data_IF_140283659129
#
_entry.id   IF_140283659129
#
_cell.length_a   1.000
_cell.length_b   1.000
_cell.length_c   1.000
_cell.angle_alpha   90.00
_cell.angle_beta   90.00
_cell.angle_gamma   90.00
#
_symmetry.space_group_name_H-M   'P 1'
#
loop_
_entity.id
_entity.type
_entity.pdbx_description
1 polymer ?
#
# COMPACT_ATOMS: atom_id res chain seq x y z
N UNK A 1 -7.57 2.29 42.25
CA UNK A 1 -7.17 2.00 41.06
C UNK A 1 -6.63 1.00 39.86
N UNK A 2 -7.34 0.68 39.48
CA UNK A 2 -6.43 -0.20 38.48
C UNK A 2 -5.34 -0.10 38.09
N UNK A 3 -4.41 -0.24 38.05
CA UNK A 3 -2.96 -0.54 37.29
C UNK A 3 -3.15 -0.94 35.91
N UNK A 4 -2.46 -0.72 34.80
CA UNK A 4 -2.70 -1.70 34.00
C UNK A 4 -0.98 -1.35 33.30
N UNK A 5 -0.55 -2.53 33.07
CA UNK A 5 1.05 -2.76 32.97
C UNK A 5 1.51 -2.17 31.40
N UNK A 6 2.34 -1.26 31.72
CA UNK A 6 2.63 -0.59 30.29
C UNK A 6 3.67 -1.46 29.25
N UNK A 7 3.69 -2.58 29.42
CA UNK A 7 4.32 -3.41 28.91
C UNK A 7 3.32 -4.45 28.15
N UNK A 8 2.32 -5.16 28.73
CA UNK A 8 1.65 -6.15 28.47
C UNK A 8 0.30 -5.95 27.52
N UNK A 9 -0.15 -4.07 28.40
CA UNK A 9 -1.74 -3.50 28.17
C UNK A 9 -2.27 -4.30 29.12
N UNK A 10 -2.41 -5.33 29.90
CA UNK A 10 -3.42 -6.17 30.64
C UNK A 10 -3.84 -5.54 31.86
N UNK A 11 -4.83 -5.37 32.19
CA UNK A 11 -5.25 -5.39 33.27
C UNK A 11 -4.33 -6.11 34.68
N UNK A 12 -3.28 -5.27 35.74
CA UNK A 12 -2.68 -6.50 36.40
C UNK A 12 -4.21 -6.43 37.24
N UNK A 13 -3.82 -7.77 37.12
CA UNK A 13 -4.66 -8.88 38.48
C UNK A 13 -4.30 -8.65 40.03
N UNK A 14 -5.48 -8.34 41.10
CA UNK A 14 -4.69 -8.13 42.33
C UNK A 14 -3.79 -9.52 42.89
N UNK A 15 -3.40 -10.31 42.26
CA UNK A 15 -2.64 -11.55 42.48
C UNK A 15 -1.43 -11.08 41.73
N UNK A 16 -1.43 -10.31 40.74
CA UNK A 16 0.38 -9.84 39.97
C UNK A 16 0.81 -8.77 40.73
N UNK A 17 2.21 -9.09 41.31
CA UNK A 17 2.92 -8.57 41.84
C UNK A 17 3.35 -7.73 40.65
N UNK A 18 2.58 -5.43 40.81
CA UNK A 18 3.28 -5.18 40.09
C UNK A 18 4.23 -4.11 40.91
N UNK A 19 5.02 -3.41 40.04
CA UNK A 19 6.42 -2.67 40.02
C UNK A 19 5.99 -1.25 39.85
N UNK A 20 6.44 -0.54 40.58
CA UNK A 20 6.39 1.03 39.95
C UNK A 20 7.40 1.65 39.91
N UNK A 21 7.77 2.27 39.16
CA UNK A 21 8.86 2.55 38.49
C UNK A 21 9.60 3.69 39.41
N UNK A 22 10.63 3.78 40.34
CA UNK A 22 11.34 4.95 41.03
C UNK A 22 11.88 6.02 40.06
N UNK A 23 11.17 7.25 40.19
CA UNK A 23 11.48 8.13 39.46
C UNK A 23 10.31 8.53 38.65
N UNK A 24 9.93 7.76 37.97
CA UNK A 24 8.92 8.09 36.65
C UNK A 24 7.25 7.73 37.09
N UNK A 25 7.16 7.15 38.09
CA UNK A 25 5.86 6.30 38.70
C UNK A 25 5.01 5.56 37.59
N UNK A 26 5.60 5.16 36.18
CA UNK A 26 5.40 3.74 35.46
C UNK A 26 4.59 2.85 36.12
N UNK A 27 3.97 1.92 35.85
CA UNK A 27 3.86 0.77 36.80
C UNK A 27 3.87 -0.77 35.47
N UNK A 28 4.07 -1.37 36.03
CA UNK A 28 4.97 -3.11 35.50
C UNK A 28 4.73 -3.55 35.94
N UNK A 29 3.63 -5.17 35.47
CA UNK A 29 3.61 -6.60 35.82
C UNK A 29 5.07 -6.91 36.32
N UNK A 30 5.56 -7.64 37.64
CA UNK A 30 6.82 -7.54 37.80
C UNK A 30 7.59 -8.41 36.70
N UNK A 31 6.69 -9.53 36.24
CA UNK A 31 7.06 -10.67 35.66
C UNK A 31 7.99 -9.86 34.10
N UNK A 32 6.59 -8.80 33.29
CA UNK A 32 6.92 -8.13 31.99
C UNK A 32 8.44 -7.53 32.61
N UNK A 33 8.64 -6.41 33.56
CA UNK A 33 9.27 -5.60 33.67
C UNK A 33 11.06 -6.52 34.56
N UNK A 34 10.89 -7.76 34.63
CA UNK A 34 12.32 -8.69 34.87
C UNK A 34 12.42 -9.21 34.05
N UNK A 35 11.32 -9.63 32.47
CA UNK A 35 11.81 -9.81 31.09
C UNK A 35 12.59 -8.75 30.19
N UNK A 36 11.97 -7.64 30.69
CA UNK A 36 12.28 -6.35 30.21
C UNK A 36 13.92 -5.72 30.69
N UNK A 37 14.06 -5.94 32.23
CA UNK A 37 15.43 -5.51 32.32
C UNK A 37 16.48 -6.07 32.15
N UNK A 38 16.52 -7.67 31.75
CA UNK A 38 17.50 -8.37 31.66
C UNK A 38 18.78 -7.56 30.93
N UNK A 39 18.73 -6.30 30.34
CA UNK A 39 19.93 -5.64 30.09
C UNK A 39 20.15 -4.20 30.18
N UNK A 40 19.03 -3.31 30.98
CA UNK A 40 19.35 -1.96 30.71
C UNK A 40 18.47 -1.51 32.31
N UNK A 41 18.82 -0.79 33.40
CA UNK A 41 17.95 -0.51 33.94
C UNK A 41 17.27 0.83 33.89
N UNK A 42 16.52 0.92 32.54
CA UNK A 42 16.04 2.02 31.90
C UNK A 42 14.38 1.79 32.39
N UNK A 43 13.28 3.09 32.33
CA UNK A 43 11.84 2.68 32.29
C UNK A 43 12.02 2.61 30.68
N UNK A 44 10.54 1.12 30.21
CA UNK A 44 10.50 0.73 29.11
C UNK A 44 10.03 1.85 28.30
N UNK A 45 9.14 3.11 29.24
CA UNK A 45 8.06 4.04 28.70
C UNK A 45 8.96 5.05 28.31
N UNK A 46 9.72 5.99 29.35
CA UNK A 46 10.00 7.14 29.51
C UNK A 46 11.47 7.36 29.40
N UNK A 47 12.45 5.97 29.15
CA UNK A 47 13.63 5.87 29.36
C UNK A 47 14.61 6.28 30.15
N UNK A 48 14.06 6.81 31.57
CA UNK A 48 14.43 7.10 32.96
C UNK A 48 15.60 5.83 33.47
N UNK A 49 16.89 6.48 33.21
CA UNK A 49 17.50 5.59 34.32
C UNK A 49 16.93 5.74 35.90
N UNK A 50 16.98 4.47 36.50
CA UNK A 50 16.73 3.92 37.73
C UNK A 50 17.36 3.67 38.37
N UNK A 51 18.64 4.27 39.43
CA UNK A 51 19.38 3.39 40.17
C UNK A 51 18.81 2.66 41.76
N UNK A 52 18.37 1.40 41.15
CA UNK A 52 17.88 0.75 42.54
C UNK A 52 19.25 0.37 42.96
N UNK A 53 19.52 0.48 44.24
CA UNK A 53 20.18 -0.51 44.88
C UNK A 53 19.32 -1.31 45.43
N UNK A 54 20.05 -2.36 44.86
CA UNK A 54 18.86 -3.92 45.09
C UNK A 54 19.55 -5.04 44.91
N UNK A 55 19.34 -6.43 45.28
CA UNK A 55 19.85 -7.62 45.24
C UNK A 55 19.09 -8.31 43.87
N UNK A 56 18.23 -8.08 42.76
CA UNK A 56 18.13 -8.18 41.66
C UNK A 56 18.79 -7.68 40.79
N UNK A 57 20.48 -7.64 40.83
CA UNK A 57 21.34 -7.80 39.78
C UNK A 57 20.77 -8.69 39.21
N UNK A 58 20.12 -8.48 37.87
CA UNK A 58 20.45 -9.67 36.74
C UNK A 58 21.23 -10.50 36.57
N UNK A 59 21.26 -11.40 36.70
CA UNK A 59 22.24 -12.70 36.62
C UNK A 59 22.43 -12.53 35.24
N UNK A 60 23.54 -11.65 35.03
CA UNK A 60 24.28 -11.86 33.52
C UNK A 60 24.38 -12.38 32.91
N UNK A 61 23.92 -12.82 32.16
CA UNK A 61 23.24 -13.81 30.73
C UNK A 61 24.87 -13.75 30.40
N UNK A 62 25.48 -15.04 30.54
CA UNK A 62 27.47 -15.02 30.03
C UNK A 62 27.50 -14.70 28.78
N UNK A 63 28.26 -13.92 28.41
CA UNK A 63 28.71 -13.68 27.36
C UNK A 63 28.52 -14.24 26.24
N UNK A 64 28.55 -16.09 26.76
CA UNK A 64 28.76 -17.09 25.99
C UNK A 64 27.24 -17.58 25.48
N UNK A 65 25.96 -17.16 26.00
CA UNK A 65 24.51 -17.72 25.87
C UNK A 65 24.40 -17.40 24.38
N UNK A 66 24.24 -18.40 23.37
CA UNK A 66 23.66 -18.40 22.18
C UNK A 66 23.06 -17.19 21.92
N UNK A 67 21.70 -17.49 23.05
CA UNK A 67 20.43 -16.81 22.99
C UNK A 67 20.61 -15.43 22.76
N UNK A 68 21.60 -14.62 23.83
CA UNK A 68 21.61 -13.42 23.95
C UNK A 68 22.55 -12.93 22.61
N UNK A 69 23.38 -13.67 21.84
CA UNK A 69 23.68 -12.89 20.68
C UNK A 69 23.08 -12.92 19.20
N UNK A 70 21.78 -13.74 19.84
CA UNK A 70 20.99 -13.48 18.76
C UNK A 70 19.93 -12.92 19.15
N UNK A 71 19.52 -12.69 20.37
CA UNK A 71 18.65 -11.48 20.61
C UNK A 71 19.55 -9.84 20.36
N UNK A 72 21.00 -9.53 20.28
CA UNK A 72 21.32 -8.83 20.19
C UNK A 72 21.35 -8.18 18.56
N UNK A 73 21.55 -9.65 18.14
CA UNK A 73 21.64 -9.57 16.73
C UNK A 73 20.16 -8.68 15.95
N UNK A 74 19.14 -9.85 16.75
CA UNK A 74 17.58 -9.01 16.15
C UNK A 74 17.57 -7.59 15.90
N UNK A 75 17.65 -6.98 17.53
CA UNK A 75 17.58 -6.22 18.26
C UNK A 75 18.52 -4.88 17.20
N UNK A 76 19.94 -5.45 16.38
CA UNK A 76 20.42 -4.72 15.66
C UNK A 76 19.55 -4.48 14.33
N UNK A 77 19.09 -5.91 13.76
CA UNK A 77 18.23 -5.62 12.57
C UNK A 77 17.04 -4.86 13.01
N UNK A 78 16.49 -5.18 13.37
CA UNK A 78 15.00 -3.66 14.20
C UNK A 78 15.60 -2.58 13.94
N UNK A 79 16.82 -2.41 14.32
CA UNK A 79 17.41 -0.92 14.72
C UNK A 79 17.50 -0.40 12.82
N UNK A 80 18.31 -1.25 12.42
CA UNK A 80 18.47 -0.78 10.83
C UNK A 80 16.81 -0.84 9.88
N UNK A 81 15.87 -1.76 10.43
CA UNK A 81 14.89 -1.59 9.61
C UNK A 81 13.94 -0.48 10.09
N UNK A 82 13.89 0.00 11.54
CA UNK A 82 13.69 1.42 11.51
C UNK A 82 14.08 2.55 11.03
N UNK A 83 15.26 2.67 10.66
CA UNK A 83 16.38 3.69 10.06
C UNK A 83 15.68 3.58 8.59
N UNK A 84 15.73 2.44 8.44
CA UNK A 84 15.31 2.54 6.76
C UNK A 84 13.94 2.78 6.35
N UNK A 85 13.15 2.37 7.24
CA UNK A 85 11.84 3.23 7.47
C UNK A 85 11.45 4.36 7.77
N UNK A 86 12.62 5.38 8.83
CA UNK A 86 12.51 7.34 8.42
C UNK A 86 13.22 7.17 7.44
N UNK A 87 13.67 6.49 6.76
CA UNK A 87 14.45 7.16 5.25
C UNK A 87 13.57 6.95 3.96
N UNK A 88 12.60 6.19 3.86
CA UNK A 88 11.69 6.01 3.12
C UNK A 88 10.25 7.25 3.55
N UNK A 89 10.26 7.12 4.55
CA UNK A 89 8.97 7.97 4.99
C UNK A 89 9.27 9.47 5.03
N UNK A 90 11.22 9.83 4.81
CA UNK A 90 11.50 11.15 4.46
C UNK A 90 11.05 11.17 2.74
N UNK A 91 12.16 10.10 2.12
CA UNK A 91 11.69 10.04 0.57
C UNK A 91 10.47 10.56 0.19
N UNK A 92 8.85 9.86 0.77
CA UNK A 92 7.94 9.73 0.08
C UNK A 92 6.98 11.23 0.74
N UNK A 93 7.73 11.99 1.80
CA UNK A 93 7.48 13.03 1.99
C UNK A 93 8.00 14.32 0.85
N UNK A 94 9.10 13.69 0.93
CA UNK A 94 9.39 14.82 -0.69
C UNK A 94 9.28 14.73 -1.84
N UNK A 95 8.46 13.56 -2.05
CA UNK A 95 8.00 13.04 -3.44
C UNK A 95 6.39 13.83 -3.37
N UNK A 96 5.94 13.77 -2.34
CA UNK A 96 4.72 14.36 -1.95
C UNK A 96 4.80 16.36 -1.99
N UNK A 97 6.05 16.83 -1.83
CA UNK A 97 6.25 18.23 -1.97
C UNK A 97 6.66 18.56 -3.50
N UNK A 98 6.90 17.64 -4.02
CA UNK A 98 7.49 17.75 -5.51
C UNK A 98 6.28 18.11 -6.70
N UNK A 99 5.36 16.62 -5.96
CA UNK A 99 3.97 16.43 -6.70
C UNK A 99 2.95 17.61 -6.53
N UNK A 100 3.15 18.53 -5.10
CA UNK A 100 2.38 19.65 -5.16
C UNK A 100 2.88 21.08 -5.87
N UNK A 101 4.59 20.99 -6.09
CA UNK A 101 4.85 22.07 -6.76
C UNK A 101 4.53 22.14 -8.49
N UNK A 102 4.57 20.26 -8.90
CA UNK A 102 3.70 19.92 -10.14
C UNK A 102 2.61 20.48 -10.50
N UNK A 103 1.68 19.84 -9.54
CA UNK A 103 -0.14 20.56 -9.51
C UNK A 103 -0.05 22.18 -9.80
N UNK A 104 0.87 22.79 -9.02
CA UNK A 104 0.91 23.90 -9.16
C UNK A 104 1.33 24.87 -10.29
N UNK A 105 2.10 24.41 -10.74
CA UNK A 105 2.73 24.70 -11.96
C UNK A 105 1.64 24.35 -13.57
N UNK A 106 1.34 23.07 -13.60
CA UNK A 106 -0.28 22.82 -13.82
C UNK A 106 -1.46 23.50 -14.29
N UNK A 107 -1.97 23.74 -12.87
CA UNK A 107 -2.76 25.02 -12.80
C UNK A 107 -2.42 26.16 -13.27
N UNK A 108 -0.96 26.76 -13.30
CA UNK A 108 -0.88 28.25 -13.89
C UNK A 108 -1.02 27.86 -15.21
N UNK A 109 -0.53 26.69 -15.90
CA UNK A 109 -0.71 26.73 -17.29
C UNK A 109 -1.71 26.56 -17.72
N UNK A 110 -2.69 25.55 -16.79
CA UNK A 110 -3.90 24.93 -17.46
C UNK A 110 -4.70 26.99 -17.52
N UNK A 111 -4.77 28.22 -16.25
CA UNK A 111 -5.13 29.39 -16.55
C UNK A 111 -4.71 29.72 -17.41
N UNK A 112 -3.20 30.07 -17.61
CA UNK A 112 -2.50 30.65 -19.29
C UNK A 112 -3.29 30.23 -20.22
N UNK A 113 -3.81 28.76 -20.72
CA UNK A 113 -4.86 28.28 -21.43
C UNK A 113 -6.18 29.00 -21.72
N UNK A 114 -6.65 29.33 -20.51
CA UNK A 114 -8.15 29.36 -20.00
C UNK A 114 -8.33 31.28 -20.89
N UNK A 115 -7.25 31.79 -21.29
CA UNK A 115 -7.04 32.92 -21.06
C UNK A 115 -7.32 33.33 -22.82
N UNK A 116 -6.62 32.83 -23.54
CA UNK A 116 -6.64 32.80 -24.88
C UNK A 116 -7.87 31.43 -25.73
N UNK A 117 -8.57 30.64 -24.54
CA UNK A 117 -10.19 30.34 -24.97
C UNK A 117 -11.13 30.93 -24.92
N UNK A 118 -10.98 31.93 -23.87
CA UNK A 118 -12.10 32.85 -23.89
C UNK A 118 -12.05 34.20 -25.03
N UNK A 119 -10.42 34.42 -24.81
CA UNK A 119 -10.70 35.64 -25.94
C UNK A 119 -10.71 34.92 -27.38
N UNK A 120 -10.84 34.07 -27.40
CA UNK A 120 -11.26 33.43 -29.01
C UNK A 120 -12.82 33.32 -28.84
N UNK A 121 -12.98 32.76 -27.70
CA UNK A 121 -14.98 32.86 -27.45
C UNK A 121 -15.08 33.88 -27.94
N UNK A 122 -15.19 35.25 -27.14
CA UNK A 122 -14.72 36.67 -27.34
C UNK A 122 -15.19 36.88 -28.97
N UNK A 123 -13.87 36.84 -29.56
CA UNK A 123 -13.84 37.08 -30.80
C UNK A 123 -14.78 36.19 -31.51
N UNK A 124 -14.99 35.25 -31.62
CA UNK A 124 -16.32 34.03 -32.17
C UNK A 124 -17.76 34.73 -32.19
N UNK A 125 -17.62 35.35 -30.74
CA UNK A 125 -19.39 35.88 -30.96
C UNK A 125 -19.12 37.13 -31.28
N UNK A 126 -18.20 38.14 -31.33
CA UNK A 126 -18.08 39.09 -32.15
C UNK A 126 -18.13 39.37 -33.38
N UNK A 127 -17.65 38.64 -34.37
CA UNK A 127 -17.52 38.19 -35.62
C UNK A 127 -19.11 38.07 -36.10
N UNK A 128 -20.08 37.31 -35.89
CA UNK A 128 -21.38 36.79 -35.81
C UNK A 128 -21.94 37.83 -35.99
N UNK A 129 -22.02 39.33 -35.27
CA UNK A 129 -23.01 40.21 -35.35
C UNK A 129 -22.26 41.12 -36.73
N UNK A 130 -21.03 41.01 -36.74
CA UNK A 130 -21.09 42.04 -37.78
C UNK A 130 -21.40 41.57 -39.29
N UNK A 131 -21.49 40.11 -39.25
CA UNK A 131 -21.76 39.38 -40.39
C UNK A 131 -23.18 39.70 -40.49
N UNK A 132 -24.20 39.56 -39.90
CA UNK A 132 -25.46 39.82 -39.78
C UNK A 132 -25.65 41.41 -40.12
N UNK A 133 -25.06 42.09 -39.67
CA UNK A 133 -25.23 43.77 -40.42
C UNK A 133 -24.98 44.02 -41.05
N UNK A 134 -24.40 43.08 -42.48
CA UNK A 134 -23.76 43.08 -44.01
C UNK A 134 -24.93 42.24 -44.53
N UNK A 135 -25.29 41.42 -44.37
CA UNK A 135 -26.75 40.63 -45.25
C UNK A 135 -27.90 41.64 -45.51
N UNK A 136 -28.24 42.99 -45.00
CA UNK A 136 -29.27 43.43 -45.32
C UNK A 136 -28.98 44.50 -46.52
N UNK A 137 -28.08 44.26 -46.90
CA UNK A 137 -27.17 45.36 -47.94
C UNK A 137 -26.70 44.55 -49.39
N UNK A 138 -27.08 43.18 -49.66
CA UNK A 138 -26.40 42.02 -50.63
C UNK A 138 -27.60 41.59 -50.93
N UNK A 139 -28.78 41.37 -50.30
CA UNK A 139 -30.09 40.99 -50.42
C UNK A 139 -30.93 41.35 -52.47
N UNK A 140 -30.39 41.88 -52.81
CA UNK A 140 -30.90 41.97 -54.32
C UNK A 140 -30.42 41.64 -55.72
N UNK A 141 -28.98 41.45 -55.82
CA UNK A 141 -27.84 40.50 -56.84
C UNK A 141 -27.70 39.14 -56.57
N UNK A 142 -28.29 38.31 -56.48
CA UNK A 142 -28.07 36.52 -57.32
C UNK A 142 -29.03 36.30 -56.98
N UNK A 143 -29.59 36.44 -57.92
CA UNK A 143 -31.20 35.22 -58.03
C UNK A 143 -31.08 34.44 -59.80
N UNK A 144 -29.61 34.06 -59.88
CA UNK A 144 -29.45 32.93 -61.29
C UNK A 144 -28.08 31.96 -61.00
N UNK A 145 -28.09 30.99 -61.19
CA UNK A 145 -26.93 29.68 -61.25
C UNK A 145 -26.45 29.66 -59.81
N UNK A 146 -26.30 28.12 -59.74
CA UNK A 146 -25.98 27.49 -60.14
C UNK A 146 -26.28 26.09 -59.51
N UNK A 147 -26.88 25.36 -60.71
CA UNK A 147 -26.80 23.80 -60.21
C UNK A 147 -26.01 22.57 -59.83
N UNK A 148 -26.83 21.90 -59.15
CA UNK A 148 -26.08 20.71 -59.24
C UNK A 148 -24.81 20.37 -58.93
N UNK A 149 -24.06 19.90 -57.80
CA UNK A 149 -22.82 18.70 -58.13
C UNK A 149 -23.21 17.50 -56.55
N UNK A 150 -23.12 16.53 -57.69
CA UNK A 150 -23.66 15.23 -56.55
C UNK A 150 -22.46 14.47 -55.72
N UNK A 151 -23.00 14.58 -54.24
CA UNK A 151 -21.21 13.15 -53.23
C UNK A 151 -21.62 11.95 -53.93
N UNK A 152 -20.27 11.53 -54.88
CA UNK A 152 -20.25 10.47 -54.79
C UNK A 152 -19.32 9.50 -54.18
N UNK A 153 -19.98 8.91 -53.35
CA UNK A 153 -19.39 7.70 -52.11
C UNK A 153 -17.93 7.45 -52.82
N UNK A 154 -16.54 7.27 -51.67
CA UNK A 154 -15.90 6.62 -52.00
C UNK A 154 -15.35 5.81 -50.61
N UNK A 155 -14.38 4.29 -51.31
CA UNK A 155 -14.44 3.55 -49.88
C UNK A 155 -13.07 3.42 -48.98
N UNK A 156 -13.34 3.34 -48.26
CA UNK A 156 -12.22 3.19 -47.17
C UNK A 156 -11.47 2.01 -47.43
N UNK A 157 -10.10 2.43 -47.66
CA UNK A 157 -8.85 1.13 -47.60
C UNK A 157 -8.16 1.44 -46.25
N UNK A 158 -7.32 1.08 -45.83
CA UNK A 158 -6.78 1.11 -44.60
C UNK A 158 -5.59 0.12 -45.01
N UNK A 159 -4.26 1.58 -45.49
CA UNK A 159 -3.33 1.17 -46.09
C UNK A 159 -2.28 1.13 -45.08
N UNK A 160 -1.70 0.26 -44.06
CA UNK A 160 -0.66 0.43 -42.93
C UNK A 160 0.26 0.39 -43.30
N UNK A 161 1.13 1.51 -43.00
CA UNK A 161 2.45 2.15 -43.51
C UNK A 161 3.26 2.38 -42.17
N UNK A 162 4.42 1.37 -41.81
CA UNK A 162 5.37 2.02 -41.20
C UNK A 162 6.20 2.41 -41.47
N UNK A 163 6.91 3.23 -40.32
CA UNK A 163 7.46 4.43 -40.66
C UNK A 163 9.14 4.27 -40.53
N UNK A 164 9.03 4.12 -42.10
CA UNK A 164 10.86 4.24 -41.99
C UNK A 164 11.47 5.77 -42.01
N UNK A 165 12.60 5.27 -41.19
CA UNK A 165 13.96 6.63 -40.66
C UNK A 165 13.97 7.56 -41.76
N UNK A 166 13.55 8.64 -42.02
CA UNK A 166 14.28 9.60 -43.42
C UNK A 166 14.98 10.99 -42.61
N UNK A 167 16.24 10.21 -42.53
CA UNK A 167 17.52 10.98 -42.06
C UNK A 167 17.60 11.77 -43.56
N UNK A 168 17.14 13.29 -43.26
CA UNK A 168 17.23 14.39 -44.63
C UNK A 168 16.36 15.81 -44.15
N UNK A 169 17.80 16.12 -43.51
CA UNK A 169 17.34 17.44 -43.14
C UNK A 169 19.24 18.46 -42.84
N UNK A 170 19.84 18.45 -43.65
CA UNK A 170 20.81 18.91 -44.05
C UNK A 170 21.11 19.81 -45.54
N UNK A 171 20.63 19.56 -46.40
CA UNK A 171 20.81 20.26 -47.37
C UNK A 171 19.93 21.81 -47.72
N UNK A 172 18.85 22.08 -46.96
CA UNK A 172 17.87 22.69 -47.56
C UNK A 172 18.45 24.36 -47.31
N UNK A 173 19.66 24.44 -46.22
CA UNK A 173 20.15 25.37 -45.41
C UNK A 173 20.65 27.08 -46.43
N UNK A 174 21.81 25.24 -47.25
CA UNK A 174 22.66 26.37 -48.63
C UNK A 174 21.76 27.02 -49.82
N UNK A 175 20.18 26.43 -49.75
CA UNK A 175 19.36 27.17 -50.97
C UNK A 175 19.26 29.15 -50.50
N UNK A 176 18.60 29.02 -49.45
CA UNK A 176 17.97 30.03 -49.08
C UNK A 176 19.46 31.32 -48.76
N UNK A 177 20.34 30.95 -48.66
CA UNK A 177 21.56 31.92 -48.11
C UNK A 177 21.94 32.44 -49.68
N UNK A 178 22.11 31.41 -50.41
CA UNK A 178 22.19 31.57 -52.19
C UNK A 178 21.04 32.77 -52.58
N UNK A 179 19.98 32.56 -52.40
CA UNK A 179 18.87 33.10 -52.67
C UNK A 179 19.42 34.77 -52.14
N UNK A 180 19.84 34.69 -50.77
CA UNK A 180 19.41 35.80 -50.37
C UNK A 180 21.16 36.49 -50.43
N UNK A 181 22.08 35.81 -50.95
CA UNK A 181 23.29 36.37 -51.88
C UNK A 181 23.00 37.20 -53.29
N UNK A 182 22.46 36.44 -53.73
CA UNK A 182 21.48 36.58 -55.31
C UNK A 182 20.73 38.10 -55.54
N UNK A 183 19.97 38.13 -54.25
CA UNK A 183 18.87 39.23 -54.18
C UNK A 183 19.67 40.83 -53.43
N UNK A 184 21.13 40.54 -52.61
CA UNK A 184 21.76 41.59 -52.31
C UNK A 184 22.68 42.37 -53.79
N UNK A 185 23.18 41.67 -54.20
CA UNK A 185 24.16 41.10 -55.43
C UNK A 185 23.17 42.07 -56.48
N UNK A 186 21.85 41.73 -56.81
CA UNK A 186 20.51 42.14 -57.68
C UNK A 186 20.17 44.27 -56.80
N UNK A 187 20.36 43.35 -55.94
CA UNK A 187 19.64 44.69 -55.03
C UNK A 187 20.87 46.42 -55.70
N UNK A 188 22.23 45.94 -54.93
CA UNK A 188 23.51 46.65 -55.71
C UNK A 188 23.43 47.31 -56.93
N UNK A 189 23.26 46.47 -58.16
CA UNK A 189 23.35 46.87 -59.36
C UNK A 189 22.28 47.81 -59.76
N UNK A 190 20.88 47.60 -59.28
CA UNK A 190 19.89 48.41 -59.32
C UNK A 190 20.18 49.66 -58.45
N UNK A 191 20.67 49.73 -57.46
CA UNK A 191 21.00 51.09 -56.75
C UNK A 191 21.36 51.85 -57.31
N UNK A 192 22.73 51.26 -58.03
CA UNK A 192 23.75 51.89 -59.13
C UNK A 192 23.11 52.56 -60.16
N UNK A 193 22.07 51.65 -60.72
CA UNK A 193 21.44 52.17 -61.68
C UNK A 193 20.81 53.23 -61.49
N UNK A 194 19.67 53.38 -60.09
CA UNK A 194 19.23 54.36 -59.60
C UNK A 194 19.89 55.70 -59.26
N UNK A 195 20.84 55.55 -58.88
CA UNK A 195 22.31 56.78 -58.61
C UNK A 195 22.31 57.29 -59.96
N UNK A 196 22.57 56.84 -61.14
CA UNK A 196 22.36 57.61 -62.08
C UNK A 196 21.29 58.34 -62.57
N UNK A 197 19.62 57.70 -62.61
CA UNK A 197 18.69 58.34 -62.97
C UNK A 197 18.56 59.50 -62.00
N UNK A 198 19.05 59.70 -61.04
CA UNK A 198 18.73 60.59 -59.85
C UNK A 198 18.48 61.99 -60.13
N UNK A 199 19.15 62.47 -61.24
CA UNK A 199 19.75 63.62 -61.71
C UNK A 199 18.29 64.62 -62.49
N UNK A 200 17.23 63.69 -62.90
CA UNK A 200 16.29 63.79 -63.81
C UNK A 200 14.60 64.02 -63.07
N UNK A 201 14.66 63.17 -62.10
CA UNK A 201 13.50 63.15 -61.95
C UNK A 201 13.29 62.82 -60.41
N UNK A 202 13.04 63.62 -59.20
CA UNK A 202 13.64 63.72 -57.62
C UNK A 202 12.55 63.11 -56.98
N UNK A 203 10.94 63.55 -57.32
CA UNK A 203 9.86 63.08 -56.48
C UNK A 203 9.24 61.69 -56.46
N UNK A 204 9.03 61.44 -57.38
CA UNK A 204 8.61 59.77 -57.84
C UNK A 204 9.62 58.88 -57.77
N UNK A 205 11.04 59.22 -57.68
CA UNK A 205 11.92 58.42 -56.64
C UNK A 205 11.89 58.51 -55.05
N UNK A 206 11.70 59.06 -54.70
CA UNK A 206 11.56 59.51 -53.06
C UNK A 206 10.61 58.59 -52.64
N UNK A 207 9.03 58.41 -52.99
CA UNK A 207 8.05 57.85 -53.25
C UNK A 207 8.32 56.27 -53.49
N UNK A 208 8.88 55.83 -54.76
CA UNK A 208 9.69 54.80 -54.76
C UNK A 208 10.33 53.91 -53.37
N UNK A 209 11.31 54.77 -52.84
CA UNK A 209 12.25 54.19 -51.86
C UNK A 209 11.15 54.42 -50.94
N UNK A 210 10.63 54.75 -50.54
CA UNK A 210 9.97 55.19 -49.15
C UNK A 210 8.69 53.60 -49.33
N UNK A 211 8.19 53.62 -50.59
CA UNK A 211 7.18 52.36 -50.81
C UNK A 211 8.14 50.88 -50.60
N UNK A 212 9.27 51.01 -51.15
CA UNK A 212 10.17 49.56 -50.68
C UNK A 212 10.51 49.70 -49.69
N UNK A 213 10.65 50.55 -48.59
CA UNK A 213 11.32 50.22 -47.11
C UNK A 213 10.32 49.99 -46.63
N UNK A 214 8.62 50.78 -46.93
CA UNK A 214 7.93 49.40 -46.85
C UNK A 214 7.17 48.17 -46.72
N UNK A 215 7.72 47.71 -47.73
CA UNK A 215 7.94 46.42 -48.16
C UNK A 215 9.01 45.81 -47.60
N UNK A 216 10.22 46.20 -47.14
CA UNK A 216 11.62 45.37 -46.43
C UNK A 216 10.96 45.27 -45.42
N UNK A 217 10.18 46.21 -44.88
CA UNK A 217 10.17 46.32 -43.23
C UNK A 217 8.55 45.30 -42.73
N UNK A 218 7.80 45.15 -43.99
CA UNK A 218 6.54 43.51 -43.80
C UNK A 218 7.19 42.40 -43.84
N UNK A 219 8.20 42.55 -45.04
CA UNK A 219 8.89 41.16 -45.05
C UNK A 219 9.54 40.94 -44.00
N UNK A 220 10.40 41.65 -43.54
CA UNK A 220 11.25 41.53 -42.08
C UNK A 220 10.44 40.85 -40.95
N UNK A 221 9.49 41.95 -40.44
CA UNK A 221 8.18 41.32 -39.79
C UNK A 221 7.61 40.10 -40.02
N UNK A 222 7.21 39.73 -41.38
CA UNK A 222 6.94 38.28 -41.69
C UNK A 222 7.56 37.03 -41.42
N UNK A 223 9.41 37.97 -41.78
CA UNK A 223 10.15 36.78 -41.34
C UNK A 223 10.39 36.42 -39.70
N UNK A 224 9.89 37.51 -38.46
CA UNK A 224 10.44 37.49 -37.59
C UNK A 224 9.17 36.76 -36.58
N UNK A 225 7.85 36.65 -37.13
CA UNK A 225 6.78 35.94 -37.19
C UNK A 225 6.79 34.26 -37.66
N UNK A 226 7.75 33.80 -38.52
CA UNK A 226 7.78 32.49 -39.08
C UNK A 226 8.90 32.21 -38.11
N UNK A 227 9.72 32.86 -37.61
CA UNK A 227 10.86 32.20 -36.54
C UNK A 227 10.29 32.14 -35.45
N UNK A 228 9.05 32.85 -34.61
CA UNK A 228 7.99 33.07 -33.67
C UNK A 228 7.40 31.46 -33.55
N UNK A 229 6.75 31.47 -34.93
CA UNK A 229 5.72 30.34 -34.69
C UNK A 229 7.17 29.07 -34.82
N UNK A 230 7.79 29.04 -35.91
CA UNK A 230 9.25 27.78 -35.73
C UNK A 230 9.81 27.83 -34.04
N UNK A 231 9.91 28.36 -33.23
CA UNK A 231 10.26 28.06 -32.15
C UNK A 231 9.32 27.83 -31.23
N UNK A 232 7.91 28.15 -31.77
CA UNK A 232 6.96 27.91 -30.60
C UNK A 232 6.61 25.91 -30.76
N UNK A 233 6.45 26.25 -32.46
CA UNK A 233 6.22 24.44 -32.53
C UNK A 233 7.20 23.25 -32.63
N UNK A 234 8.28 24.04 -32.17
CA UNK A 234 9.56 22.86 -31.59
C UNK A 234 9.50 23.37 -30.06
N UNK A 235 9.24 23.69 -29.05
CA UNK A 235 8.76 24.01 -27.70
C UNK A 235 7.81 23.38 -27.68
N UNK A 236 6.82 23.05 -28.56
CA UNK A 236 5.47 22.43 -28.63
C UNK A 236 5.43 20.52 -28.56
N UNK A 237 6.77 20.72 -29.59
CA UNK A 237 7.33 19.50 -30.07
C UNK A 237 8.03 18.60 -28.79
N UNK A 238 8.71 19.47 -28.41
CA UNK A 238 9.31 18.58 -26.98
C UNK A 238 9.05 18.99 -26.29
N UNK A 239 7.51 19.31 -25.78
CA UNK A 239 6.50 19.02 -24.51
C UNK A 239 5.87 17.82 -24.81
N UNK A 240 5.33 17.18 -26.48
CA UNK A 240 4.67 16.55 -26.58
C UNK A 240 5.87 15.43 -26.29
N UNK A 241 6.89 15.39 -26.84
CA UNK A 241 7.68 14.07 -26.44
C UNK A 241 8.32 14.08 -25.21
N UNK A 242 8.65 15.11 -24.43
CA UNK A 242 8.07 14.82 -22.71
C UNK A 242 7.29 13.98 -22.02
N UNK A 243 5.92 14.37 -22.41
CA UNK A 243 4.62 13.89 -22.19
C UNK A 243 4.95 12.14 -22.66
N UNK A 244 5.15 11.98 -23.84
CA UNK A 244 5.51 10.54 -24.21
C UNK A 244 6.19 9.97 -23.50
N UNK A 245 7.19 10.24 -22.66
CA UNK A 245 8.32 9.81 -21.88
C UNK A 245 7.57 9.53 -20.41
N UNK A 246 7.07 10.46 -20.29
CA UNK A 246 6.02 10.32 -19.08
C UNK A 246 4.91 9.60 -18.83
N UNK A 247 4.19 9.54 -20.03
CA UNK A 247 3.16 8.15 -20.10
C UNK A 247 3.71 6.91 -20.27
N UNK A 248 4.96 6.51 -20.74
CA UNK A 248 5.92 5.39 -21.01
C UNK A 248 5.64 4.72 -19.14
N UNK A 249 6.27 6.23 -18.60
CA UNK A 249 6.75 5.72 -17.20
C UNK A 249 5.64 5.46 -16.10
N UNK A 250 4.75 6.17 -16.10
CA UNK A 250 3.27 6.08 -15.48
C UNK A 250 2.81 4.20 -16.15
N UNK A 251 2.91 4.09 -17.76
CA UNK A 251 2.31 2.55 -17.91
C UNK A 251 3.26 1.75 -17.61
N UNK A 252 4.42 2.22 -17.13
CA UNK A 252 5.21 0.83 -16.67
C UNK A 252 5.14 0.52 -15.15
N UNK A 253 4.86 1.80 -14.47
CA UNK A 253 4.72 1.77 -12.79
C UNK A 253 3.06 1.33 -12.43
N UNK A 254 1.96 1.82 -13.50
CA UNK A 254 0.83 0.71 -13.61
C UNK A 254 0.95 -0.81 -13.28
N UNK A 255 1.70 -1.18 -14.59
CA UNK A 255 2.25 -2.76 -14.61
C UNK A 255 2.59 -3.47 -13.60
N UNK A 256 3.44 -2.67 -12.79
CA UNK A 256 4.16 -3.07 -11.57
C UNK A 256 3.17 -3.29 -10.41
N UNK A 257 2.71 -2.38 -10.83
CA UNK A 257 1.21 -2.22 -9.54
C UNK A 257 0.17 -3.02 -9.93
N UNK A 258 -0.06 -4.22 -11.02
CA UNK A 258 -1.17 -4.40 -11.17
C UNK A 258 -0.43 -5.99 -10.81
N UNK A 259 1.22 -6.33 -11.28
CA UNK A 259 1.63 -7.33 -10.92
C UNK A 259 1.63 -7.65 -9.35
N UNK A 260 1.92 -6.72 -8.79
CA UNK A 260 2.11 -6.51 -7.42
C UNK A 260 0.71 -6.86 -6.50
N UNK A 261 -0.46 -6.59 -7.38
CA UNK A 261 -1.99 -7.12 -7.02
C UNK A 261 -2.17 -8.27 -6.78
N UNK A 262 -1.90 -9.06 -8.63
CA UNK A 262 -2.16 -10.62 -8.29
C UNK A 262 -1.38 -11.22 -7.76
N UNK A 263 -0.04 -10.80 -7.28
CA UNK A 263 0.93 -11.54 -5.80
C UNK A 263 -0.26 -11.79 -5.08
N UNK A 264 -0.60 -10.60 -4.23
CA UNK A 264 -0.96 -10.54 -3.37
C UNK A 264 -2.86 -11.23 -3.37
N UNK A 265 -3.27 -11.38 -4.62
CA UNK A 265 -4.62 -12.18 -4.62
C UNK A 265 -4.21 -13.48 -4.60
N UNK A 266 -2.90 -14.17 -5.11
CA UNK A 266 -2.31 -15.31 -4.91
C UNK A 266 -1.85 -15.89 -3.67
N UNK A 267 -1.71 -15.47 -2.56
CA UNK A 267 -0.80 -15.45 -1.39
C UNK A 267 -2.41 -15.43 -0.42
N UNK A 268 -3.63 -14.41 -0.81
CA UNK A 268 -5.08 -15.05 -0.23
C UNK A 268 -5.57 -15.77 -0.18
N UNK A 269 -5.51 -16.21 -1.64
CA UNK A 269 -5.91 -17.86 -1.65
C UNK A 269 -5.52 -18.82 -1.06
N UNK A 270 -3.83 -18.72 -0.99
CA UNK A 270 -3.27 -19.59 -0.29
C UNK A 270 -3.64 -20.06 1.18
N UNK A 271 -3.64 -18.36 2.13
CA UNK A 271 -4.21 -18.50 3.34
C UNK A 271 -5.26 -19.00 3.49
N UNK A 272 -6.28 -19.05 2.35
CA UNK A 272 -7.53 -19.10 2.41
C UNK A 272 -7.30 -20.76 2.58
N UNK A 273 -7.22 -21.46 1.87
CA UNK A 273 -6.51 -22.78 1.45
C UNK A 273 -6.59 -23.37 2.66
N UNK A 274 -4.74 -22.65 3.05
CA UNK A 274 -4.48 -23.10 4.88
C UNK A 274 -5.51 -23.16 5.90
N UNK A 275 -5.99 -22.16 5.61
CA UNK A 275 -7.12 -21.81 6.89
C UNK A 275 -7.75 -23.28 7.15
N UNK A 276 -8.62 -23.68 5.64
CA UNK A 276 -9.75 -24.80 5.44
C UNK A 276 -8.87 -26.15 5.75
N UNK A 277 -7.64 -26.02 5.66
CA UNK A 277 -6.75 -27.20 5.80
C UNK A 277 -7.11 -27.44 7.68
N UNK A 278 -6.54 -26.25 7.81
CA UNK A 278 -6.42 -26.19 9.86
C UNK A 278 -8.32 -26.53 10.04
N UNK A 279 -8.55 -26.03 9.39
CA UNK A 279 -10.34 -25.88 10.20
C UNK A 279 -10.71 -27.52 10.15
N UNK A 280 -10.64 -28.19 9.16
CA UNK A 280 -10.50 -29.39 8.96
C UNK A 280 -9.74 -30.09 10.17
N UNK A 281 -8.52 -30.20 10.44
CA UNK A 281 -7.78 -30.69 11.39
C UNK A 281 -8.45 -30.29 12.98
N UNK A 282 -8.76 -29.22 13.32
CA UNK A 282 -9.71 -28.48 14.20
C UNK A 282 -10.98 -29.67 14.30
N UNK A 283 -11.39 -29.84 13.80
CA UNK A 283 -12.77 -30.25 13.61
C UNK A 283 -12.60 -31.97 14.00
N UNK A 284 -11.75 -32.42 13.22
CA UNK A 284 -11.40 -33.69 13.67
C UNK A 284 -10.76 -34.08 14.98
N UNK A 285 -10.22 -33.14 15.81
CA UNK A 285 -9.47 -33.32 16.99
C UNK A 285 -10.57 -33.23 17.91
N UNK A 286 -11.77 -31.82 17.30
CA UNK A 286 -12.56 -31.55 18.73
C UNK A 286 -13.56 -32.92 18.55
N UNK A 287 -13.59 -34.22 17.65
CA UNK A 287 -14.09 -35.15 17.27
C UNK A 287 -13.52 -36.04 18.85
N UNK A 288 -12.58 -36.23 18.47
CA UNK A 288 -11.57 -36.88 19.20
C UNK A 288 -12.04 -37.15 21.09
N UNK A 289 -11.90 -35.46 20.81
CA UNK A 289 -12.39 -35.10 22.14
C UNK A 289 -13.20 -35.61 22.69
N UNK A 290 -14.61 -35.37 22.09
CA UNK A 290 -15.82 -35.80 22.56
C UNK A 290 -15.89 -37.27 22.56
N UNK A 291 -14.86 -38.19 21.63
CA UNK A 291 -14.86 -39.75 22.02
C UNK A 291 -14.33 -39.98 23.28
N UNK A 292 -13.29 -39.13 23.70
CA UNK A 292 -12.77 -39.41 24.71
C UNK A 292 -13.80 -39.22 26.13
N UNK A 293 -14.24 -37.83 25.82
CA UNK A 293 -15.29 -37.88 26.98
C UNK A 293 -16.09 -38.63 26.95
N UNK A 294 -16.89 -39.20 26.19
CA UNK A 294 -17.83 -40.55 26.45
C UNK A 294 -17.27 -41.50 26.97
N UNK A 295 -16.16 -41.81 26.32
CA UNK A 295 -15.31 -42.89 26.99
C UNK A 295 -14.61 -42.53 28.74
N UNK A 296 -14.08 -41.49 29.33
CA UNK A 296 -14.38 -41.02 30.91
C UNK A 296 -15.73 -41.13 30.95
N UNK A 297 -17.04 -40.71 30.43
CA UNK A 297 -18.11 -40.90 30.93
C UNK A 297 -18.53 -43.01 30.97
N UNK A 298 -17.76 -43.48 30.25
CA UNK A 298 -18.50 -44.81 30.52
C UNK A 298 -17.76 -45.23 31.66
N UNK A 299 -16.11 -44.76 31.65
CA UNK A 299 -15.24 -45.10 32.98
C UNK A 299 -16.12 -44.82 34.04
N UNK A 300 -16.31 -43.73 34.44
CA UNK A 300 -16.79 -43.54 35.57
C UNK A 300 -18.27 -43.86 36.38
N UNK A 301 -19.06 -44.30 35.20
CA UNK A 301 -20.52 -45.18 35.63
C UNK A 301 -19.30 -46.21 36.09
N UNK A 302 -18.95 -47.25 35.31
CA UNK A 302 -18.31 -48.09 35.53
C UNK A 302 -17.91 -48.45 37.28
N UNK A 303 -16.69 -47.24 37.52
CA UNK A 303 -16.14 -47.13 38.85
C UNK A 303 -17.28 -46.89 39.65
N UNK A 304 -18.82 -46.15 39.25
CA UNK A 304 -19.42 -45.94 40.29
C UNK A 304 -20.53 -47.50 40.62
N UNK A 305 -20.73 -48.35 39.74
CA UNK A 305 -20.83 -49.52 39.73
C UNK A 305 -20.15 -50.30 40.99
N UNK A 306 -18.65 -50.65 40.37
CA UNK A 306 -17.76 -51.55 40.99
C UNK A 306 -17.75 -50.90 42.54
N UNK A 307 -17.84 -49.44 42.72
CA UNK A 307 -17.65 -49.17 43.88
C UNK A 307 -19.40 -48.94 44.66
N UNK A 308 -20.01 -49.21 44.53
CA UNK A 308 -21.50 -49.93 44.70
C UNK A 308 -21.16 -51.44 45.00
N UNK A 309 -20.96 -52.09 44.09
CA UNK A 309 -20.35 -53.74 44.67
C UNK A 309 -19.82 -53.70 45.98
N UNK A 310 -18.64 -52.73 45.95
CA UNK A 310 -17.74 -53.23 46.96
C UNK A 310 -18.55 -52.58 48.25
N UNK A 311 -19.18 -51.73 48.32
CA UNK A 311 -20.04 -51.29 49.41
C UNK A 311 -20.89 -52.23 50.13
N UNK A 312 -21.63 -53.07 49.27
CA UNK A 312 -22.42 -53.89 49.38
C UNK A 312 -21.39 -55.10 49.89
N UNK A 313 -20.38 -55.82 49.52
CA UNK A 313 -19.22 -56.43 49.91
C UNK A 313 -18.79 -56.33 51.17
N UNK A 314 -18.66 -55.03 51.55
CA UNK A 314 -18.00 -54.41 53.13
C UNK A 314 -19.30 -54.57 53.74
N UNK A 315 -20.53 -54.56 53.77
CA UNK A 315 -21.85 -54.16 54.75
C UNK A 315 -21.74 -56.11 54.72
N UNK A 316 -21.17 -56.95 54.47
CA UNK A 316 -21.71 -58.24 54.15
C UNK A 316 -20.60 -58.56 55.00
N UNK A 317 -19.01 -58.10 55.38
CA UNK A 317 -17.90 -58.54 56.38
C UNK A 317 -18.16 -58.10 58.04
N UNK A 318 -18.59 -59.26 58.79
CA UNK A 318 -18.33 -59.40 60.05
C UNK A 318 -17.77 -58.13 60.33
N UNK A 319 -18.41 -57.18 61.65
CA UNK A 319 -18.15 -55.98 62.38
C UNK A 319 -16.60 -56.68 63.45
N UNK A 320 -15.26 -55.52 62.85
CA UNK A 320 -13.95 -56.01 63.16
C UNK A 320 -13.87 -56.53 64.10
N UNK A 321 -14.92 -56.11 65.55
CA UNK A 321 -14.42 -56.58 66.74
C UNK A 321 -15.56 -58.24 66.52
N UNK A 322 -16.02 -58.61 65.96
CA UNK A 322 -16.52 -59.80 65.94
C UNK A 322 -15.30 -60.89 65.41
N UNK A 323 -13.96 -60.14 64.24
CA UNK A 323 -13.84 -61.51 63.99
C UNK A 323 -12.24 -62.04 64.40
N UNK A 324 -11.91 -61.30 65.78
CA UNK A 324 -10.80 -61.37 66.65
C UNK A 324 -10.96 -63.36 67.18
N UNK A 325 -12.13 -63.91 66.80
CA UNK A 325 -11.88 -65.10 67.43
C UNK A 325 -11.56 -66.06 65.97
N UNK A 326 -11.61 -65.47 64.79
CA UNK A 326 -11.95 -66.62 63.54
C UNK A 326 -10.08 -66.50 62.98
N UNK A 327 -8.80 -66.82 63.53
CA UNK A 327 -7.38 -66.97 63.35
C UNK A 327 -6.97 -67.54 62.02
N UNK A 328 -8.25 -68.13 61.48
CA UNK A 328 -8.19 -68.91 60.06
C UNK A 328 -9.08 -68.01 59.33
N UNK A 329 -8.68 -66.34 58.78
CA UNK A 329 -9.35 -65.51 57.86
C UNK A 329 -8.97 -66.54 56.19
N UNK A 330 -10.32 -66.61 55.71
CA UNK A 330 -10.45 -67.50 54.38
C UNK A 330 -9.45 -66.44 53.48
N UNK A 331 -8.65 -67.63 52.98
CA UNK A 331 -8.32 -67.19 51.51
C UNK A 331 -8.57 -65.95 50.45
N UNK A 332 -9.42 -65.38 50.49
CA UNK A 332 -10.57 -65.05 50.03
C UNK A 332 -10.68 -63.21 50.40
N UNK A 333 -10.86 -63.15 51.40
CA UNK A 333 -10.28 -62.21 52.30
C UNK A 333 -9.24 -61.24 52.20
N UNK A 334 -8.37 -62.41 51.95
CA UNK A 334 -6.68 -62.02 51.69
C UNK A 334 -6.49 -61.55 50.38
N UNK A 335 -7.41 -61.93 49.29
CA UNK A 335 -7.07 -61.79 48.27
C UNK A 335 -7.67 -60.25 48.12
N UNK A 336 -8.98 -60.26 48.71
CA UNK A 336 -9.51 -58.99 48.33
C UNK A 336 -8.84 -57.64 49.35
N UNK A 337 -8.02 -57.83 50.20
CA UNK A 337 -7.11 -56.93 50.94
C UNK A 337 -5.99 -56.66 50.12
N UNK A 338 -5.34 -57.37 49.30
CA UNK A 338 -4.23 -57.03 48.13
C UNK A 338 -4.63 -56.36 46.89
N UNK A 339 -6.42 -56.94 46.62
CA UNK A 339 -6.93 -55.70 45.67
C UNK A 339 -7.16 -54.62 45.75
N UNK A 340 -7.69 -54.70 47.17
CA UNK A 340 -8.13 -52.93 47.79
C UNK A 340 -6.57 -52.12 47.98
N UNK A 341 -5.48 -52.71 47.78
CA UNK A 341 -4.12 -52.30 48.05
C UNK A 341 -4.09 -52.11 46.92
N UNK A 342 -3.54 -53.13 45.95
CA UNK A 342 -3.22 -52.77 44.78
C UNK A 342 -3.99 -51.44 43.72
N UNK A 343 -5.44 -51.51 43.83
CA UNK A 343 -6.10 -49.90 43.78
C UNK A 343 -5.74 -49.05 43.98
N UNK A 344 -5.36 -48.75 45.67
CA UNK A 344 -4.68 -47.30 46.31
C UNK A 344 -3.49 -47.12 45.41
N UNK A 345 -3.04 -48.00 45.60
CA UNK A 345 -1.28 -47.87 44.68
C UNK A 345 -1.22 -47.34 43.25
N UNK A 346 -2.26 -47.99 42.21
CA UNK A 346 -2.86 -47.19 41.06
C UNK A 346 -3.40 -46.45 40.92
N UNK A 347 -4.41 -45.99 41.58
CA UNK A 347 -4.92 -44.68 42.34
C UNK A 347 -3.54 -43.23 42.80
N UNK A 348 -2.93 -44.32 43.58
CA UNK A 348 -1.74 -42.86 43.90
C UNK A 348 -0.62 -43.05 43.61
N UNK A 349 -0.60 -43.82 42.46
CA UNK A 349 0.33 -43.42 41.47
C UNK A 349 0.60 -42.17 40.72
N UNK A 350 1.96 -41.61 41.03
CA UNK A 350 2.13 -39.97 40.11
C UNK A 350 1.77 -40.05 38.76
N UNK A 351 1.86 -40.92 38.25
CA UNK A 351 1.97 -41.45 36.64
C UNK A 351 0.44 -40.38 36.68
N UNK A 352 -0.69 -41.10 37.33
CA UNK A 352 -2.15 -40.74 36.51
C UNK A 352 -2.44 -39.32 36.89
N UNK A 353 -1.97 -38.78 38.03
CA UNK A 353 -1.59 -37.44 38.15
C UNK A 353 -1.08 -36.59 37.40
N UNK A 354 -0.06 -36.68 37.08
CA UNK A 354 1.05 -36.13 35.86
C UNK A 354 -0.06 -36.07 34.71
N UNK A 355 -0.66 -37.65 34.19
CA UNK A 355 -1.41 -37.38 33.28
C UNK A 355 -2.35 -36.24 33.35
N UNK A 356 -3.27 -36.43 34.14
CA UNK A 356 -4.36 -35.50 34.62
C UNK A 356 -3.93 -33.95 34.36
N UNK A 357 -2.90 -33.53 34.78
CA UNK A 357 -2.23 -32.53 34.65
C UNK A 357 -1.85 -32.02 33.73
N UNK A 358 -0.87 -32.97 33.31
CA UNK A 358 -0.82 -32.49 31.32
C UNK A 358 -1.94 -32.22 30.32
N UNK A 359 -2.88 -33.41 30.54
CA UNK A 359 -4.53 -33.24 30.22
C UNK A 359 -4.93 -31.60 30.17
N UNK A 360 -5.06 -31.68 30.94
CA UNK A 360 -5.50 -29.97 31.86
C UNK A 360 -4.52 -29.28 31.55
N UNK A 361 -3.36 -28.77 30.94
CA UNK A 361 -2.80 -28.25 30.73
C UNK A 361 -3.12 -28.37 29.38
N UNK A 362 -2.90 -29.54 28.51
CA UNK A 362 -3.07 -28.92 26.81
C UNK A 362 -5.09 -28.93 26.61
N UNK A 363 -5.84 -28.79 27.43
CA UNK A 363 -7.30 -28.37 27.95
C UNK A 363 -7.17 -26.62 27.57
N UNK A 364 -6.21 -26.21 28.05
CA UNK A 364 -5.99 -25.03 28.81
C UNK A 364 -4.99 -24.20 27.21
N UNK A 365 -4.54 -24.85 26.70
CA UNK A 365 -3.93 -24.70 25.36
C UNK A 365 -4.53 -24.11 24.51
N UNK A 366 -5.31 -25.19 24.57
CA UNK A 366 -6.14 -25.75 23.09
C UNK A 366 -7.32 -24.49 23.37
N UNK A 367 -7.93 -24.58 24.40
CA UNK A 367 -8.86 -22.75 24.81
C UNK A 367 -8.36 -21.61 24.43
N UNK A 368 -7.09 -21.16 24.45
CA UNK A 368 -6.29 -20.22 24.16
C UNK A 368 -6.07 -20.05 22.91
N UNK A 369 -5.77 -20.93 21.98
CA UNK A 369 -5.33 -21.26 20.55
C UNK A 369 -7.08 -20.92 20.15
N UNK A 370 -7.81 -21.55 20.76
CA UNK A 370 -9.59 -20.99 20.13
C UNK A 370 -9.90 -19.34 20.49
N UNK A 371 -9.13 -18.84 21.38
CA UNK A 371 -9.48 -17.37 21.68
C UNK A 371 -8.60 -16.79 20.54
N UNK A 372 -7.64 -17.02 20.48
CA UNK A 372 -6.47 -16.45 19.38
C UNK A 372 -7.14 -16.79 18.13
N UNK A 373 -7.64 -17.72 17.41
CA UNK A 373 -7.81 -17.77 16.43
C UNK A 373 -9.08 -17.07 16.38
N UNK A 374 -10.17 -17.05 16.85
CA UNK A 374 -11.36 -16.25 16.92
C UNK A 374 -10.96 -14.54 16.84
N UNK A 375 -9.93 -14.04 17.62
CA UNK A 375 -9.40 -12.67 17.61
C UNK A 375 -8.86 -12.73 16.20
N UNK A 376 -8.14 -13.61 15.32
CA UNK A 376 -7.98 -13.56 14.00
C UNK A 376 -8.87 -13.16 13.37
N UNK A 377 -9.68 -13.67 13.68
CA UNK A 377 -10.74 -14.02 12.59
C UNK A 377 -11.42 -12.44 12.42
N UNK A 378 -11.98 -11.99 13.45
CA UNK A 378 -12.63 -10.78 13.77
C UNK A 378 -11.56 -9.82 12.84
N UNK A 379 -10.22 -9.78 13.29
CA UNK A 379 -9.39 -8.87 12.37
C UNK A 379 -9.45 -8.92 11.07
N UNK A 380 -9.25 -10.20 10.33
CA UNK A 380 -9.46 -10.14 8.87
C UNK A 380 -11.11 -9.92 8.20
N UNK A 381 -11.95 -10.12 9.39
CA UNK A 381 -13.29 -9.24 9.09
C UNK A 381 -13.17 -8.03 8.95
N UNK A 382 -12.73 -7.31 9.50
CA UNK A 382 -12.55 -5.61 9.43
C UNK A 382 -11.32 -5.37 8.76
N UNK A 383 -10.63 -5.70 8.25
CA UNK A 383 -9.50 -5.84 6.80
C UNK A 383 -10.42 -5.93 5.50
N UNK A 384 -11.30 -6.89 5.69
CA UNK A 384 -12.18 -7.04 4.58
C UNK A 384 -13.33 -5.59 4.19
N UNK A 385 -13.87 -5.01 5.39
CA UNK A 385 -14.63 -3.74 5.40
C UNK A 385 -13.60 -2.76 4.65
N UNK A 386 -12.50 -2.54 5.27
CA UNK A 386 -11.69 -1.33 4.80
C UNK A 386 -11.16 -1.73 3.74
N UNK A 387 -10.80 -2.95 3.18
CA UNK A 387 -10.80 -2.63 1.30
C UNK A 387 -12.14 -2.87 0.45
N UNK A 388 -13.07 -2.89 1.17
CA UNK A 388 -14.10 -2.93 0.38
C UNK A 388 -14.74 -1.08 0.79
N UNK A 389 -14.17 -0.78 1.87
CA UNK A 389 -14.37 0.64 1.69
C UNK A 389 -13.66 1.82 0.67
N UNK A 390 -12.27 1.03 0.50
CA UNK A 390 -11.17 1.92 -0.23
C UNK A 390 -11.65 1.36 -1.72
N UNK A 391 -12.33 0.04 -1.62
CA UNK A 391 -12.66 -0.13 -3.65
C UNK A 391 -13.96 0.94 -3.93
N UNK A 392 -14.51 1.21 -2.60
CA UNK A 392 -15.74 2.28 -3.08
C UNK A 392 -15.54 4.26 -3.36
N UNK A 393 -14.30 3.94 -2.26
CA UNK A 393 -13.80 5.45 -2.56
C UNK A 393 -13.19 5.44 -4.05
N UNK A 394 -12.32 4.43 -4.34
CA UNK A 394 -11.72 4.80 -5.79
C UNK A 394 -12.85 4.73 -7.02
N UNK A 395 -13.98 3.57 -6.67
CA UNK A 395 -14.91 3.72 -7.63
C UNK A 395 -15.44 5.61 -7.74
N UNK A 396 -15.89 6.05 -6.52
CA UNK A 396 -16.37 7.49 -6.67
C UNK A 396 -15.63 8.30 -6.88
N UNK A 397 -14.05 8.09 -6.84
CA UNK A 397 -13.29 8.96 -7.07
C UNK A 397 -13.20 9.20 -8.78
N UNK A 398 -13.19 7.58 -9.60
CA UNK A 398 -13.30 7.83 -10.83
C UNK A 398 -14.27 8.31 -11.62
N UNK A 399 -15.77 8.72 -10.90
CA UNK A 399 -16.81 9.64 -11.31
C UNK A 399 -16.10 10.77 -11.64
N UNK A 400 -15.37 11.42 -10.95
CA UNK A 400 -15.47 12.90 -10.73
C UNK A 400 -13.94 13.32 -11.76
N UNK A 401 -13.65 12.46 -12.06
CA UNK A 401 -12.08 12.63 -13.63
C UNK A 401 -13.18 11.94 -14.70
#
# INVERSE_FOLDING_TARGET
MLAVCGICIYKSFEERCCILMPGCGHVFDKACIDNSLGLEYTCPECQCVYLLPSPYRPTILSADNSEHQEYIQMRKSVAEANEQIYALKAELQQVKCELAIERRKHEKCNEALTTPKNALEIHKSGSHDRIFSKRDLSSELSSSAINNLAVANVPTTKTRTQPTEIEANTSKKTSFEQTKSQYTISQGKYNQLLNKKKKYIPETLMKWEEWNQSILNKLYNFQTLVDIATERLQATRSSSNSLQIDKKKLLKELNSSVQVSEIIQQHSKLEQATTLVLQQKISACNKKMDELEDSEQELDMTNRHLQAKLEKLVAFMPDKNTMDEFDTASSELQITAKTKSLMLKIKQSSKWRKMGEKLQSMMRDTKSLARDSRSHANNLKQAEKLIQSLVTMNRELRKLG
#
